data_IF_551301240463
#
_entry.id   IF_551301240463
#
_cell.length_a   1.000
_cell.length_b   1.000
_cell.length_c   1.000
_cell.angle_alpha   90.00
_cell.angle_beta   90.00
_cell.angle_gamma   90.00
#
_symmetry.space_group_name_H-M   'P 1'
#
loop_
_entity.id
_entity.type
_entity.pdbx_description
1 polymer ?
#
# COMPACT_ATOMS: atom_id res chain seq x y z
N UNK A 1 -31.98 -19.53 57.19
CA UNK A 1 -31.71 -18.52 56.11
C UNK A 1 -30.40 -18.71 55.14
N UNK A 2 -30.57 -19.28 54.01
CA UNK A 2 -29.02 -19.95 53.34
C UNK A 2 -28.94 -18.45 52.68
N UNK A 3 -27.76 -18.46 52.64
CA UNK A 3 -27.28 -17.01 51.88
C UNK A 3 -26.85 -17.23 50.54
N UNK A 4 -27.23 -17.03 48.96
CA UNK A 4 -26.72 -17.75 47.73
C UNK A 4 -25.60 -16.52 47.32
N UNK A 5 -24.45 -16.87 47.44
CA UNK A 5 -23.38 -16.14 46.94
C UNK A 5 -23.85 -16.08 45.66
N UNK A 6 -23.55 -14.61 45.13
CA UNK A 6 -23.96 -14.06 43.59
C UNK A 6 -22.23 -13.75 42.95
N UNK A 7 -21.99 -15.11 42.13
CA UNK A 7 -20.50 -14.33 41.78
C UNK A 7 -20.84 -13.33 40.29
N UNK A 8 -20.16 -12.23 40.67
CA UNK A 8 -20.41 -11.20 39.93
C UNK A 8 -19.28 -11.31 38.93
N UNK A 9 -19.36 -11.66 37.25
CA UNK A 9 -18.45 -12.08 36.63
C UNK A 9 -17.65 -10.40 36.29
N UNK A 10 -17.03 -9.79 36.36
CA UNK A 10 -16.09 -8.64 35.88
C UNK A 10 -15.73 -9.03 34.48
N UNK A 11 -16.40 -8.49 33.49
CA UNK A 11 -15.86 -8.63 31.80
C UNK A 11 -15.41 -7.39 31.60
N UNK A 12 -13.67 -7.67 31.77
CA UNK A 12 -13.10 -6.67 30.90
C UNK A 12 -12.76 -6.99 29.79
N UNK A 13 -13.40 -5.52 29.31
CA UNK A 13 -13.28 -4.72 28.16
C UNK A 13 -11.80 -4.61 27.70
N UNK A 14 -11.26 -5.46 27.08
CA UNK A 14 -9.68 -5.15 26.56
C UNK A 14 -10.29 -4.37 25.25
N UNK A 15 -10.25 -3.14 25.25
CA UNK A 15 -10.38 -1.98 24.23
C UNK A 15 -8.61 -2.64 23.40
N UNK A 16 -8.78 -2.94 22.42
CA UNK A 16 -7.73 -2.92 21.18
C UNK A 16 -7.45 -1.18 20.59
N UNK A 17 -6.92 -0.37 20.93
CA UNK A 17 -6.48 0.40 20.24
C UNK A 17 -5.77 0.32 19.37
N UNK A 18 -6.47 0.64 18.19
CA UNK A 18 -6.31 0.33 16.74
C UNK A 18 -4.36 0.79 16.61
N UNK A 19 -3.51 -0.01 16.49
CA UNK A 19 -2.55 0.31 16.20
C UNK A 19 -2.23 1.59 14.98
N UNK A 20 -1.78 2.81 14.85
CA UNK A 20 -1.69 3.73 14.19
C UNK A 20 -0.98 3.34 13.30
N UNK A 21 -1.17 3.41 11.92
CA UNK A 21 -0.16 2.96 10.75
C UNK A 21 0.82 3.75 10.40
N UNK A 22 1.71 3.19 10.30
CA UNK A 22 3.11 4.18 11.05
C UNK A 22 3.86 3.75 9.01
N UNK A 23 4.41 4.69 8.49
CA UNK A 23 5.44 4.35 7.53
C UNK A 23 6.10 3.54 7.11
N UNK A 24 6.39 3.02 6.41
CA UNK A 24 7.28 1.42 6.40
C UNK A 24 8.32 1.53 7.13
N UNK A 25 9.46 2.61 6.07
CA UNK A 25 10.32 3.08 7.53
C UNK A 25 10.57 3.84 7.61
N UNK A 26 11.37 4.54 8.86
CA UNK A 26 11.91 5.91 8.83
C UNK A 26 13.38 6.40 8.08
N UNK A 27 14.11 5.47 7.03
CA UNK A 27 14.91 5.46 6.49
C UNK A 27 14.65 6.10 5.22
N UNK A 28 14.32 7.46 4.77
CA UNK A 28 13.52 7.98 3.92
C UNK A 28 14.70 8.01 2.66
N UNK A 29 16.27 7.83 3.11
CA UNK A 29 17.05 7.89 1.59
C UNK A 29 17.26 9.02 0.96
N UNK A 30 17.70 9.68 -0.09
CA UNK A 30 18.05 10.29 -0.95
C UNK A 30 17.13 11.37 -1.22
N UNK A 31 17.33 12.82 -0.76
CA UNK A 31 16.56 14.10 -1.42
C UNK A 31 16.37 14.31 -2.68
N UNK A 32 15.23 14.30 -3.36
CA UNK A 32 14.47 14.46 -4.78
C UNK A 32 14.79 15.82 -4.66
N UNK A 33 15.97 16.93 -4.88
CA UNK A 33 15.64 17.97 -4.64
C UNK A 33 14.58 19.01 -5.42
N UNK A 34 14.30 18.65 -6.84
CA UNK A 34 13.36 19.24 -7.80
C UNK A 34 12.42 19.21 -7.31
N UNK A 35 11.62 17.71 -6.55
CA UNK A 35 10.41 17.36 -6.23
C UNK A 35 10.02 17.74 -4.84
N UNK A 36 11.00 18.17 -4.44
CA UNK A 36 10.97 18.77 -3.07
C UNK A 36 11.05 20.17 -3.11
N UNK A 37 10.50 20.75 -4.25
CA UNK A 37 10.43 22.18 -4.45
C UNK A 37 10.35 22.98 -5.82
N UNK A 38 8.84 21.64 -6.23
CA UNK A 38 8.34 21.78 -7.32
C UNK A 38 6.80 22.09 -7.41
N UNK A 39 6.27 22.45 -8.27
CA UNK A 39 4.71 21.74 -8.56
C UNK A 39 4.83 21.55 -9.62
N UNK A 40 3.91 20.15 -10.14
CA UNK A 40 3.34 19.54 -10.99
C UNK A 40 4.86 19.09 -11.72
N UNK A 41 5.92 18.31 -11.35
CA UNK A 41 7.42 17.89 -11.46
C UNK A 41 7.68 16.24 -11.59
N UNK A 42 8.29 16.09 -12.49
CA UNK A 42 8.84 14.55 -12.41
C UNK A 42 10.64 14.20 -12.58
N UNK A 43 10.95 13.09 -12.04
CA UNK A 43 12.32 12.72 -11.56
C UNK A 43 12.29 12.60 -13.43
N UNK A 44 14.05 12.47 -13.20
CA UNK A 44 14.09 10.96 -13.90
C UNK A 44 13.70 9.37 -13.77
N UNK A 45 14.37 8.80 -14.85
CA UNK A 45 14.37 7.18 -14.33
C UNK A 45 14.92 6.36 -13.33
N UNK A 46 14.57 6.61 -12.01
CA UNK A 46 15.07 5.53 -11.12
C UNK A 46 15.29 3.82 -10.90
N UNK A 47 16.17 3.31 -11.47
CA UNK A 47 16.82 1.92 -11.63
C UNK A 47 16.08 1.30 -10.68
N UNK A 48 15.61 -0.34 -10.72
CA UNK A 48 15.41 -0.96 -9.61
C UNK A 48 16.92 -1.56 -9.10
N UNK A 49 17.94 -1.81 -10.19
CA UNK A 49 19.21 -2.42 -10.18
C UNK A 49 19.44 -3.38 -11.02
N UNK A 50 20.49 -3.31 -11.21
CA UNK A 50 21.09 -4.32 -12.65
C UNK A 50 20.38 -5.75 -12.22
N UNK A 51 19.56 -6.60 -13.21
CA UNK A 51 18.44 -7.70 -13.46
C UNK A 51 17.74 -7.96 -12.18
N UNK A 52 17.41 -6.30 -12.01
CA UNK A 52 15.85 -6.38 -11.49
C UNK A 52 14.95 -5.63 -12.22
N UNK A 53 13.78 -6.20 -12.57
CA UNK A 53 12.80 -5.40 -13.27
C UNK A 53 11.39 -5.55 -12.78
N UNK A 54 10.37 -5.07 -12.60
CA UNK A 54 8.97 -5.04 -12.29
C UNK A 54 7.94 -5.69 -13.77
N UNK A 55 7.54 -6.93 -14.07
CA UNK A 55 6.75 -7.01 -15.05
C UNK A 55 5.10 -6.45 -14.33
N UNK A 56 4.99 -5.25 -14.78
CA UNK A 56 3.64 -4.58 -14.63
C UNK A 56 2.50 -4.49 -15.61
N UNK A 57 1.44 -4.97 -15.94
CA UNK A 57 0.45 -5.11 -16.70
C UNK A 57 1.23 -5.99 -18.05
N UNK A 58 1.65 -6.65 -17.95
CA UNK A 58 2.23 -7.47 -19.28
C UNK A 58 3.54 -6.54 -19.82
N UNK A 59 3.99 -5.74 -19.18
CA UNK A 59 4.97 -5.25 -19.82
C UNK A 59 6.21 -5.30 -18.44
N UNK A 60 7.53 -4.86 -19.42
CA UNK A 60 8.59 -5.23 -17.83
C UNK A 60 9.23 -4.06 -17.95
N UNK A 61 9.57 -3.23 -16.96
CA UNK A 61 10.28 -1.89 -16.54
C UNK A 61 11.36 -2.20 -15.46
N UNK A 62 12.49 -1.59 -15.79
CA UNK A 62 13.76 -1.57 -15.20
C UNK A 62 13.67 -0.90 -14.51
N UNK A 63 12.49 0.34 -13.62
CA UNK A 63 12.45 1.37 -13.10
C UNK A 63 11.10 2.33 -13.06
N UNK A 64 10.90 3.28 -12.65
CA UNK A 64 9.82 4.07 -12.46
C UNK A 64 10.66 5.43 -12.25
N UNK A 65 9.46 6.62 -12.44
CA UNK A 65 9.24 7.83 -12.47
C UNK A 65 8.39 8.58 -11.48
N UNK A 66 9.06 9.01 -10.34
CA UNK A 66 8.18 9.82 -9.06
C UNK A 66 8.05 10.70 -9.48
N UNK A 67 6.84 11.37 -9.44
CA UNK A 67 5.85 12.88 -9.60
C UNK A 67 6.21 13.39 -8.39
N UNK A 68 5.78 14.67 -8.22
CA UNK A 68 5.45 15.56 -7.38
C UNK A 68 4.21 15.47 -6.60
N UNK A 69 3.07 14.88 -7.07
CA UNK A 69 1.59 14.83 -7.45
C UNK A 69 1.28 13.27 -6.72
N UNK A 70 1.93 12.67 -5.64
CA UNK A 70 1.83 11.43 -4.82
C UNK A 70 1.79 9.92 -5.79
N UNK A 71 2.51 10.18 -6.98
CA UNK A 71 2.35 9.05 -7.95
C UNK A 71 3.94 8.52 -8.30
N UNK A 72 4.07 7.44 -8.46
CA UNK A 72 5.18 7.15 -9.48
C UNK A 72 4.16 6.48 -11.26
N UNK A 73 5.21 6.78 -11.85
CA UNK A 73 4.41 5.93 -13.34
C UNK A 73 6.01 4.94 -14.05
N UNK A 74 5.39 4.44 -15.20
CA UNK A 74 6.28 3.66 -15.44
C UNK A 74 6.71 4.15 -17.01
N UNK A 75 7.70 4.02 -17.73
CA UNK A 75 8.41 4.30 -19.11
C UNK A 75 8.13 5.98 -19.30
N UNK A 76 8.32 6.94 -18.22
CA UNK A 76 8.38 8.07 -18.57
C UNK A 76 7.83 8.72 -17.27
N UNK A 77 8.01 9.98 -17.17
CA UNK A 77 7.36 10.80 -16.33
C UNK A 77 5.97 11.41 -16.73
N UNK A 78 5.23 11.97 -15.64
CA UNK A 78 3.97 12.83 -15.76
C UNK A 78 3.84 14.11 -14.74
N UNK A 79 3.18 15.08 -15.43
CA UNK A 79 2.71 16.22 -14.46
C UNK A 79 1.67 16.70 -13.99
N UNK A 80 0.93 15.14 -14.16
CA UNK A 80 -0.96 15.44 -13.90
C UNK A 80 -0.83 15.62 -12.57
N UNK A 81 -1.93 16.32 -12.25
CA UNK A 81 -2.56 16.85 -10.78
C UNK A 81 -3.68 16.55 -10.20
N UNK A 82 -4.63 16.53 -11.41
CA UNK A 82 -6.04 16.00 -11.00
C UNK A 82 -6.20 14.71 -10.77
N UNK A 83 -6.83 14.39 -9.74
CA UNK A 83 -7.06 13.15 -9.10
C UNK A 83 -8.05 12.80 -10.39
N UNK A 84 -7.67 11.58 -10.79
CA UNK A 84 -8.90 10.16 -11.48
C UNK A 84 -8.81 9.08 -10.89
N UNK A 85 -9.66 7.85 -10.77
CA UNK A 85 -9.44 6.66 -10.96
C UNK A 85 -8.48 6.09 -11.56
N UNK A 86 -7.75 5.17 -10.57
CA UNK A 86 -6.18 4.81 -11.25
C UNK A 86 -6.83 3.41 -11.96
N UNK A 87 -7.65 3.06 -12.02
CA UNK A 87 -8.16 1.58 -12.79
C UNK A 87 -8.76 2.00 -14.41
N UNK A 88 -8.64 3.58 -14.47
CA UNK A 88 -9.62 3.73 -15.96
C UNK A 88 -8.65 4.85 -16.27
N UNK A 89 -7.91 5.47 -15.45
CA UNK A 89 -6.78 6.35 -16.26
C UNK A 89 -5.85 6.16 -17.25
N UNK A 90 -5.64 7.10 -18.23
CA UNK A 90 -5.37 6.72 -19.55
C UNK A 90 -3.82 8.02 -19.67
N UNK A 91 -3.18 7.96 -18.18
CA UNK A 91 -2.20 9.18 -18.04
C UNK A 91 -1.03 8.61 -18.44
N UNK A 92 -0.15 7.25 -17.77
CA UNK A 92 0.52 6.21 -17.93
C UNK A 92 0.10 4.76 -17.01
N UNK A 93 1.45 3.71 -16.83
CA UNK A 93 1.06 2.63 -16.25
C UNK A 93 1.40 3.20 -15.23
N UNK A 94 0.96 3.60 -13.52
CA UNK A 94 0.82 4.58 -13.10
C UNK A 94 0.48 4.05 -11.35
N UNK A 95 1.47 3.71 -10.45
CA UNK A 95 0.80 2.99 -8.96
C UNK A 95 0.87 4.80 -8.22
N UNK A 96 -0.18 5.21 -7.58
CA UNK A 96 -0.76 6.48 -6.87
C UNK A 96 -0.39 6.00 -5.27
N UNK A 97 0.18 6.44 -4.50
CA UNK A 97 -0.69 6.79 -3.40
C UNK A 97 -1.11 7.78 -2.87
N UNK A 98 -1.21 9.04 -3.19
CA UNK A 98 -2.03 9.65 -3.29
C UNK A 98 -2.10 10.51 -3.93
N UNK A 99 -2.74 10.53 -5.07
CA UNK A 99 -3.12 11.35 -6.70
C UNK A 99 -3.87 12.41 -6.49
N UNK A 100 -3.12 13.88 -5.54
CA UNK A 100 -3.88 14.80 -5.35
C UNK A 100 -3.10 16.10 -6.21
N UNK A 101 -3.71 17.39 -6.27
CA UNK A 101 -2.64 18.66 -6.51
C UNK A 101 -1.52 19.29 -5.69
N UNK A 102 -0.26 18.40 -5.41
CA UNK A 102 0.57 18.43 -3.88
C UNK A 102 1.71 19.88 -4.44
N UNK A 103 2.01 20.30 -3.12
CA UNK A 103 2.81 21.73 -3.68
C UNK A 103 3.78 21.37 -2.57
N UNK A 104 5.13 21.51 -3.28
CA UNK A 104 6.46 21.74 -2.36
C UNK A 104 6.98 22.83 -2.50
N UNK A 105 6.84 24.30 -3.74
CA UNK A 105 7.24 25.40 -3.77
C UNK A 105 7.81 26.08 -2.41
N UNK A 106 9.35 26.18 -2.26
CA UNK A 106 9.46 26.93 -1.45
C UNK A 106 8.76 27.04 0.19
N UNK A 107 8.63 25.38 0.58
CA UNK A 107 8.27 25.05 1.71
C UNK A 107 9.64 24.08 2.27
N UNK A 108 10.35 24.44 3.17
CA UNK A 108 11.47 23.48 3.93
C UNK A 108 11.09 22.08 4.40
N UNK A 109 9.55 21.99 4.64
CA UNK A 109 9.06 20.59 5.23
C UNK A 109 8.49 19.99 4.05
N UNK A 110 8.07 20.26 3.33
CA UNK A 110 7.55 19.27 1.96
C UNK A 110 8.55 18.76 1.45
N UNK A 111 9.11 17.89 1.49
CA UNK A 111 10.06 16.85 0.78
C UNK A 111 9.78 15.56 0.44
N UNK A 112 10.53 15.15 -0.68
CA UNK A 112 10.34 13.91 -1.67
C UNK A 112 11.49 13.25 -1.42
N UNK A 113 11.36 12.04 -0.87
CA UNK A 113 12.62 11.03 -1.06
C UNK A 113 12.41 9.96 -1.40
N UNK A 114 13.68 9.59 -1.98
CA UNK A 114 13.71 7.54 -2.49
C UNK A 114 14.98 7.12 -1.61
N UNK A 115 14.40 5.69 -1.07
CA UNK A 115 15.34 4.95 -0.94
C UNK A 115 15.30 3.90 -1.99
N UNK A 116 16.54 3.54 -2.08
CA UNK A 116 16.74 2.73 -3.17
C UNK A 116 18.55 1.92 -2.86
N UNK A 117 18.32 1.95 -1.28
CA UNK A 117 19.44 1.28 -0.79
C UNK A 117 20.02 -0.37 -0.72
N UNK A 118 18.56 -0.78 -1.59
CA UNK A 118 18.38 -2.21 -1.68
C UNK A 118 17.98 -2.36 -3.00
N UNK A 119 18.73 -3.37 -3.57
CA UNK A 119 18.35 -4.06 -4.99
C UNK A 119 17.33 -4.20 -5.17
N UNK A 120 16.44 -3.89 -6.24
CA UNK A 120 15.10 -4.39 -6.50
C UNK A 120 13.66 -4.01 -5.43
N UNK A 121 14.44 -3.02 -4.91
CA UNK A 121 13.19 -2.28 -3.80
C UNK A 121 13.55 -0.67 -3.85
N UNK A 122 12.26 0.28 -4.41
CA UNK A 122 12.43 1.61 -4.43
C UNK A 122 11.23 2.05 -3.57
N UNK A 123 11.38 2.61 -2.53
CA UNK A 123 10.71 3.32 -1.78
C UNK A 123 10.47 4.79 -2.14
N UNK A 124 9.54 5.20 -1.69
CA UNK A 124 9.16 6.64 -2.23
C UNK A 124 8.68 7.11 -1.46
N UNK A 125 8.94 8.11 -0.23
CA UNK A 125 8.72 9.07 0.49
C UNK A 125 7.82 10.72 0.15
N UNK A 126 6.52 10.79 0.29
CA UNK A 126 6.10 11.87 0.71
C UNK A 126 5.60 12.44 1.60
N UNK A 127 6.91 13.26 2.13
CA UNK A 127 6.92 13.99 3.71
C UNK A 127 6.11 15.61 4.36
N UNK A 128 5.03 15.60 4.81
CA UNK A 128 4.66 16.74 4.97
C UNK A 128 4.51 17.44 3.51
N UNK A 129 3.84 17.19 2.87
CA UNK A 129 3.46 17.75 1.54
C UNK A 129 2.33 18.86 1.36
N UNK A 130 2.35 20.24 0.85
CA UNK A 130 1.17 21.25 1.52
C UNK A 130 0.24 20.66 -0.03
N UNK A 131 -0.60 21.02 -0.14
CA UNK A 131 -1.45 21.39 -1.52
C UNK A 131 -1.51 22.97 -2.31
N UNK A 132 -1.91 22.61 -3.37
CA UNK A 132 -2.46 23.43 -4.30
C UNK A 132 -3.26 24.95 -3.33
N UNK A 133 -2.41 26.12 -3.62
CA UNK A 133 -1.34 26.50 -3.97
C UNK A 133 -0.76 26.90 -3.10
N UNK A 134 0.38 26.47 -2.72
CA UNK A 134 1.26 26.80 -1.66
C UNK A 134 0.51 26.98 -0.30
N UNK A 135 -0.25 25.97 -0.06
CA UNK A 135 -1.03 25.83 1.46
C UNK A 135 -0.54 24.65 1.97
N UNK A 136 0.02 25.48 3.09
CA UNK A 136 0.67 24.82 4.18
C UNK A 136 0.13 24.77 5.40
N UNK A 137 -1.48 25.08 5.77
CA UNK A 137 -1.86 24.77 6.51
C UNK A 137 -2.32 23.28 6.41
N UNK A 138 -2.62 22.31 5.41
CA UNK A 138 -2.35 20.82 5.38
C UNK A 138 -1.28 20.33 5.19
N UNK A 139 -1.21 18.96 5.39
CA UNK A 139 -0.47 18.20 5.41
C UNK A 139 -0.56 17.07 4.87
N UNK A 140 0.62 16.48 3.89
CA UNK A 140 0.52 15.01 3.59
C UNK A 140 1.23 13.90 3.65
N UNK A 141 1.59 12.90 4.39
CA UNK A 141 2.77 12.32 4.73
C UNK A 141 2.34 10.62 4.47
N UNK A 142 2.95 10.14 3.53
CA UNK A 142 2.87 8.66 3.33
C UNK A 142 4.08 8.29 1.96
N UNK A 143 4.03 6.78 2.02
CA UNK A 143 4.97 6.13 1.47
C UNK A 143 3.95 4.85 0.49
N UNK A 144 5.28 4.92 -0.60
CA UNK A 144 4.75 3.76 -1.47
C UNK A 144 6.46 2.95 -1.29
N UNK A 145 6.43 1.55 -1.19
CA UNK A 145 7.28 0.77 -1.23
C UNK A 145 6.94 -0.56 -3.10
N UNK A 146 8.07 -0.45 -3.90
CA UNK A 146 7.41 -0.61 -5.09
C UNK A 146 8.71 -1.90 -5.22
N UNK A 147 8.67 -2.80 -5.96
CA UNK A 147 9.74 -4.00 -5.60
C UNK A 147 10.00 -4.85 -7.00
N UNK A 148 11.12 -5.32 -7.70
CA UNK A 148 10.51 -6.15 -8.98
C UNK A 148 10.64 -7.40 -8.56
N UNK A 149 10.46 -8.01 -9.78
CA UNK A 149 10.03 -9.54 -9.29
C UNK A 149 11.18 -11.10 -9.23
N UNK A 150 12.41 -9.82 -9.03
CA UNK A 150 13.28 -10.51 -8.68
C UNK A 150 13.73 -10.36 -7.26
N UNK A 151 12.99 -9.52 -6.15
CA UNK A 151 13.23 -9.26 -5.12
C UNK A 151 12.20 -10.42 -4.19
N UNK A 152 13.18 -10.78 -3.63
CA UNK A 152 12.86 -11.89 -1.97
C UNK A 152 11.77 -11.16 -1.17
N UNK A 153 10.53 -10.93 -1.71
CA UNK A 153 9.92 -10.52 -0.56
C UNK A 153 9.04 -10.75 0.24
N UNK A 154 9.62 -10.76 1.92
CA UNK A 154 9.08 -11.24 3.20
C UNK A 154 7.70 -11.77 3.20
N UNK A 155 7.50 -12.94 4.53
CA UNK A 155 6.10 -12.93 4.54
C UNK A 155 5.31 -12.06 4.97
N UNK A 156 4.17 -11.63 4.58
CA UNK A 156 3.51 -10.80 5.05
C UNK A 156 3.23 -9.50 4.14
N UNK A 157 4.43 -9.58 2.90
CA UNK A 157 4.34 -8.29 2.89
C UNK A 157 4.59 -8.49 1.11
N UNK A 158 4.45 -7.63 0.41
CA UNK A 158 3.91 -7.25 -1.31
C UNK A 158 4.89 -6.82 -2.24
N UNK A 159 4.87 -7.05 -3.52
CA UNK A 159 6.04 -5.87 -4.48
C UNK A 159 5.30 -4.44 -4.51
N UNK A 160 4.34 -4.33 -3.94
CA UNK A 160 3.47 -2.91 -3.92
C UNK A 160 3.09 -2.66 -2.60
N UNK A 161 3.53 -1.55 -1.78
CA UNK A 161 3.17 -1.44 -0.80
C UNK A 161 2.26 0.03 -0.38
N UNK A 162 1.46 0.27 0.25
CA UNK A 162 0.86 1.65 0.60
C UNK A 162 1.24 2.01 2.32
N UNK A 163 0.97 3.38 2.39
CA UNK A 163 1.66 3.77 3.57
C UNK A 163 1.22 4.79 3.89
N UNK A 164 0.73 5.35 5.30
CA UNK A 164 0.08 7.04 5.38
C UNK A 164 0.45 6.99 7.08
N UNK A 165 0.58 7.85 7.12
CA UNK A 165 0.90 8.72 8.38
C UNK A 165 -0.26 9.92 8.19
N UNK A 166 -0.16 10.85 9.24
CA UNK A 166 -0.50 12.17 8.96
C UNK A 166 -1.13 12.27 7.64
N UNK A 167 -2.64 12.44 7.94
CA UNK A 167 -2.89 13.27 6.18
C UNK A 167 -4.13 14.78 6.92
N UNK A 168 -4.24 15.59 6.53
CA UNK A 168 -4.91 16.59 6.65
C UNK A 168 -5.51 17.51 5.45
N UNK A 169 -4.97 16.71 4.56
CA UNK A 169 -5.51 17.47 3.51
C UNK A 169 -7.09 16.92 3.34
N UNK A 170 -7.90 18.38 2.68
CA UNK A 170 -9.14 17.90 2.32
C UNK A 170 -9.66 17.85 0.88
N UNK A 171 -8.77 18.13 0.28
CA UNK A 171 -9.02 17.85 -1.58
C UNK A 171 -8.96 16.31 -1.99
N UNK A 172 -9.60 16.43 -3.25
CA UNK A 172 -10.15 14.90 -3.28
C UNK A 172 -8.68 14.31 -3.80
N UNK A 173 -8.48 13.45 -3.84
CA UNK A 173 -7.41 12.34 -4.17
C UNK A 173 -8.18 10.83 -4.48
N UNK A 174 -6.98 10.28 -5.02
CA UNK A 174 -7.31 8.83 -5.20
C UNK A 174 -6.31 7.89 -5.16
N UNK A 175 -6.08 6.58 -4.74
CA UNK A 175 -5.01 5.80 -4.58
C UNK A 175 -5.47 4.04 -5.57
N UNK A 176 -4.49 4.08 -5.74
CA UNK A 176 -4.28 2.56 -6.55
C UNK A 176 -3.26 2.33 -7.41
N UNK A 177 -3.73 2.00 -8.40
CA UNK A 177 -2.53 1.71 -9.89
C UNK A 177 -3.70 1.38 -10.94
N UNK A 178 -3.00 1.31 -11.84
CA UNK A 178 -3.39 1.37 -13.42
C UNK A 178 -2.27 0.73 -14.54
N UNK A 179 -2.77 0.15 -15.66
CA UNK A 179 -1.56 0.55 -17.06
C UNK A 179 -1.31 1.56 -17.56
N UNK A 180 -2.48 2.49 -17.18
CA UNK A 180 -2.61 3.64 -18.07
C UNK A 180 -3.13 3.32 -19.80
N UNK A 181 -4.25 2.19 -19.76
CA UNK A 181 -4.82 2.63 -20.95
C UNK A 181 -6.09 2.55 -20.62
N UNK A 182 -6.97 2.68 -21.59
CA UNK A 182 -9.02 3.08 -21.25
C UNK A 182 -9.52 1.80 -20.80
N UNK A 183 -8.76 0.91 -21.60
CA UNK A 183 -9.49 -0.52 -21.58
C UNK A 183 -8.78 -1.47 -20.20
N UNK A 184 -9.97 -1.71 -19.20
CA UNK A 184 -9.84 -2.04 -17.93
C UNK A 184 -9.31 -3.42 -17.99
N UNK A 185 -8.48 -3.63 -17.27
CA UNK A 185 -7.63 -5.36 -17.46
C UNK A 185 -7.70 -5.38 -15.93
N UNK A 186 -7.81 -6.74 -15.76
CA UNK A 186 -7.46 -7.48 -14.54
C UNK A 186 -6.82 -6.89 -13.85
N UNK A 187 -6.50 -7.16 -11.98
CA UNK A 187 -5.47 -6.21 -11.44
C UNK A 187 -5.56 -5.12 -11.20
N UNK A 188 -6.06 -4.12 -12.50
CA UNK A 188 -6.01 -2.70 -11.97
C UNK A 188 -7.17 -2.35 -10.86
N UNK A 189 -6.72 -1.15 -10.06
CA UNK A 189 -7.24 -0.97 -8.53
C UNK A 189 -7.45 0.37 -8.11
N UNK A 190 -8.66 0.66 -8.08
CA UNK A 190 -8.47 2.08 -7.74
C UNK A 190 -9.96 2.11 -5.85
N UNK A 191 -9.02 1.86 -5.12
CA UNK A 191 -9.05 1.60 -3.79
C UNK A 191 -9.46 2.72 -3.03
N UNK A 192 -8.98 3.85 -3.29
CA UNK A 192 -9.48 5.29 -2.96
C UNK A 192 -9.50 6.13 -4.25
N UNK A 193 -10.93 6.48 -4.21
CA UNK A 193 -11.03 7.63 -5.54
C UNK A 193 -11.99 8.82 -4.97
N UNK A 194 -12.12 9.85 -5.38
CA UNK A 194 -12.86 10.63 -5.56
C UNK A 194 -13.48 11.13 -3.78
N UNK A 195 -12.54 11.11 -3.26
CA UNK A 195 -12.44 11.16 -1.46
C UNK A 195 -11.39 12.02 -1.05
N UNK A 196 -11.88 12.98 0.02
CA UNK A 196 -11.04 13.54 0.72
C UNK A 196 -9.81 12.64 1.20
N UNK A 197 -8.22 13.41 0.98
CA UNK A 197 -7.31 12.80 0.75
C UNK A 197 -6.88 12.43 2.50
N UNK A 198 -7.42 12.94 3.45
CA UNK A 198 -7.53 12.70 4.69
C UNK A 198 -8.33 11.70 5.08
N UNK A 199 -8.86 10.92 4.70
CA UNK A 199 -10.03 9.74 4.70
C UNK A 199 -9.08 8.62 4.53
N UNK A 200 -7.54 8.40 4.20
CA UNK A 200 -6.44 7.76 4.01
C UNK A 200 -5.43 7.93 5.13
N UNK A 201 -5.75 8.93 6.18
CA UNK A 201 -4.81 9.44 7.45
C UNK A 201 -4.61 8.51 7.97
N UNK A 202 -3.73 7.70 8.61
CA UNK A 202 -3.27 6.92 9.78
C UNK A 202 -3.84 5.03 9.28
N UNK A 203 -4.08 5.13 7.93
CA UNK A 203 -4.83 3.51 7.70
C UNK A 203 -3.69 2.52 7.11
N UNK A 204 -4.28 1.47 7.67
CA UNK A 204 -4.01 0.22 7.71
C UNK A 204 -3.01 -0.06 6.28
N UNK A 205 -1.76 -0.34 6.55
CA UNK A 205 -0.67 -0.62 5.21
C UNK A 205 -1.79 -1.83 4.33
N UNK A 206 -1.27 -1.32 3.33
CA UNK A 206 -2.01 -2.04 2.00
C UNK A 206 -0.78 -3.02 1.33
N UNK A 207 -1.08 -4.21 0.99
CA UNK A 207 0.16 -4.85 -0.43
C UNK A 207 -0.77 -5.83 -1.29
N UNK A 208 0.32 -5.78 -2.37
CA UNK A 208 0.21 -6.14 -3.53
C UNK A 208 0.63 -7.27 -3.60
N UNK A 209 0.72 -8.07 -4.66
CA UNK A 209 1.61 -9.34 -5.17
C UNK A 209 0.95 -8.90 -6.84
N UNK A 210 2.37 -9.20 -7.06
CA UNK A 210 2.07 -8.98 -8.65
C UNK A 210 2.43 -10.37 -8.86
N UNK A 211 1.67 -11.53 -10.10
CA UNK A 211 1.08 -12.01 -10.57
C UNK A 211 1.62 -12.42 -11.97
N UNK A 212 3.07 -13.07 -12.58
CA UNK A 212 2.81 -12.48 -14.30
C UNK A 212 2.04 -11.24 -14.38
N UNK A 213 2.66 -10.32 -14.07
CA UNK A 213 1.83 -8.76 -14.44
C UNK A 213 0.90 -8.44 -13.84
N UNK A 214 0.30 -9.28 -13.21
CA UNK A 214 -1.17 -8.76 -12.47
C UNK A 214 -1.43 -8.58 -11.39
N UNK A 215 -1.26 -7.79 -10.71
CA UNK A 215 -1.65 -7.16 -8.83
C UNK A 215 -2.14 -8.30 -8.59
N UNK A 216 -2.28 -8.31 -7.36
CA UNK A 216 -3.60 -9.03 -6.40
C UNK A 216 -3.02 -8.51 -5.11
N UNK A 217 -4.31 -8.70 -4.11
CA UNK A 217 -4.10 -8.00 -2.65
C UNK A 217 -3.63 -8.94 -1.90
N UNK A 218 -2.60 -8.40 -1.27
CA UNK A 218 -2.40 -9.97 -0.52
C UNK A 218 -2.55 -9.63 1.29
N UNK A 219 -4.10 -10.54 1.02
CA UNK A 219 -4.59 -10.39 2.23
C UNK A 219 -4.54 -11.21 3.38
N UNK A 220 -3.02 -11.25 3.36
CA UNK A 220 -2.31 -11.84 4.73
C UNK A 220 -2.98 -13.37 5.12
N UNK A 221 -3.72 -14.09 4.43
CA UNK A 221 -4.03 -15.34 4.68
C UNK A 221 -3.09 -16.15 5.31
N UNK A 222 -3.24 -16.57 6.72
CA UNK A 222 -2.54 -17.79 7.10
C UNK A 222 -2.80 -19.01 6.24
N UNK A 223 -2.49 -19.32 5.14
CA UNK A 223 -2.84 -21.14 4.82
C UNK A 223 -2.32 -21.66 5.89
N UNK A 224 -2.94 -23.06 6.33
CA UNK A 224 -3.85 -23.62 6.05
C UNK A 224 -5.10 -23.89 7.27
N UNK A 225 -6.27 -23.64 7.44
CA UNK A 225 -7.26 -24.39 8.25
C UNK A 225 -7.69 -25.78 7.18
N UNK A 226 -7.70 -25.52 6.27
CA UNK A 226 -7.67 -26.94 5.13
C UNK A 226 -6.91 -28.31 5.39
N UNK A 227 -5.70 -27.76 6.15
CA UNK A 227 -5.08 -29.50 6.56
C UNK A 227 -5.92 -29.36 8.20
N UNK A 228 -6.24 -28.81 9.02
CA UNK A 228 -6.79 -29.27 10.30
C UNK A 228 -7.85 -30.05 9.82
N UNK A 229 -8.94 -29.88 8.99
CA UNK A 229 -10.21 -30.77 8.74
C UNK A 229 -10.73 -31.59 8.23
N UNK A 230 -8.72 -32.39 7.16
CA UNK A 230 -8.68 -33.34 7.16
C UNK A 230 -7.92 -34.67 8.08
N UNK A 231 -7.67 -33.99 8.85
CA UNK A 231 -6.95 -34.57 9.92
C UNK A 231 -7.76 -34.95 11.25
N UNK A 232 -9.03 -34.25 11.79
CA UNK A 232 -10.01 -34.62 13.01
C UNK A 232 -10.93 -35.77 12.18
N UNK A 233 -11.26 -35.32 10.11
CA UNK A 233 -12.11 -36.92 9.80
C UNK A 233 -11.40 -37.96 10.49
N UNK A 234 -10.09 -38.53 9.89
CA UNK A 234 -9.56 -39.56 9.99
C UNK A 234 -9.96 -40.35 11.35
N UNK A 235 -9.18 -39.39 12.55
CA UNK A 235 -9.65 -40.04 13.92
C UNK A 235 -10.56 -40.59 14.65
N UNK A 236 -12.01 -39.87 14.09
CA UNK A 236 -13.85 -39.65 14.30
C UNK A 236 -13.64 -41.21 14.30
N UNK A 237 -13.30 -41.70 12.98
CA UNK A 237 -14.03 -42.72 12.55
C UNK A 237 -13.43 -44.19 13.00
N UNK A 238 -12.40 -43.89 13.80
CA UNK A 238 -11.59 -45.53 14.18
C UNK A 238 -12.01 -45.89 15.19
N UNK A 239 -12.32 -45.60 16.42
CA UNK A 239 -12.89 -45.49 17.67
C UNK A 239 -14.01 -45.98 18.18
N UNK A 240 -15.01 -45.87 17.13
CA UNK A 240 -16.60 -45.99 16.96
C UNK A 240 -16.91 -47.64 16.49
N UNK A 241 -15.83 -48.68 16.60
CA UNK A 241 -16.31 -49.95 16.41
C UNK A 241 -16.15 -50.88 16.94
N UNK A 242 -15.64 -50.56 18.62
CA UNK A 242 -15.58 -51.67 19.47
C UNK A 242 -16.48 -51.70 20.65
N UNK A 243 -17.74 -50.80 20.35
CA UNK A 243 -18.73 -51.35 21.87
C UNK A 243 -19.84 -51.44 21.50
N UNK A 244 -19.93 -52.60 20.47
CA UNK A 244 -21.38 -53.09 19.98
C UNK A 244 -21.23 -54.40 20.17
N UNK A 245 -20.98 -55.44 21.27
CA UNK A 245 -21.23 -56.67 21.63
C UNK A 245 -20.80 -57.14 22.39
N UNK A 246 -21.80 -57.37 23.48
CA UNK A 246 -22.54 -58.57 24.51
C UNK A 246 -23.26 -57.88 25.50
N UNK A 247 -24.23 -58.74 26.21
CA UNK A 247 -24.56 -58.61 27.35
C UNK A 247 -26.43 -58.21 27.63
#
# INVERSE_FOLDING_TARGET
MKLKTLAMGLFLATSVTAAHATLFTGSYGTLLANESNCDDCSTGQYNFGAGHDINFFGTTYSGLYTGSNGYVTFGGGASSFSSIPLNTQAIRPMIAGLFTDLDSRADAASNVYLNDSTAGQLIITWLDMGHFSQNYGVRSTFQLVVRSDQFATPAGEGQIGFFYDAITDGSIASAGFGDGLAAINPGEVSFYSGAPASGLSNSAPRWYTINEGVPTENNGVPEPATLLLLGSGLLGLGLSRKFAKKG
#
